data_IF_255057882256
#
_entry.id   IF_255057882256
#
_cell.length_a   1.000
_cell.length_b   1.000
_cell.length_c   1.000
_cell.angle_alpha   90.00
_cell.angle_beta   90.00
_cell.angle_gamma   90.00
#
_symmetry.space_group_name_H-M   'P 1'
#
loop_
_entity.id
_entity.type
_entity.pdbx_description
1 polymer ?
#
# COMPACT_ATOMS: atom_id res chain seq x y z
N UNK A 1 -13.40 -11.43 35.39
CA UNK A 1 -14.47 -10.55 34.68
C UNK A 1 -13.67 -9.26 34.79
N UNK A 2 -12.75 -8.56 33.99
CA UNK A 2 -12.41 -7.31 33.18
C UNK A 2 -13.42 -6.15 33.47
N UNK A 3 -13.46 -5.43 34.34
CA UNK A 3 -14.69 -4.39 34.88
C UNK A 3 -13.86 -3.14 33.48
N UNK A 4 -14.16 -2.74 32.12
CA UNK A 4 -14.06 -1.67 31.51
C UNK A 4 -13.66 -0.78 32.66
N UNK A 5 -12.14 -0.45 32.73
CA UNK A 5 -11.75 0.67 33.29
C UNK A 5 -12.31 2.01 33.08
N UNK A 6 -12.99 2.89 33.46
CA UNK A 6 -13.85 4.44 32.98
C UNK A 6 -15.09 4.01 32.27
N UNK A 7 -15.61 5.36 32.06
CA UNK A 7 -16.63 6.00 31.52
C UNK A 7 -16.60 5.48 30.17
N UNK A 8 -17.44 5.08 29.25
CA UNK A 8 -17.78 5.00 27.65
C UNK A 8 -17.32 6.02 27.02
N UNK A 9 -16.88 7.12 27.76
CA UNK A 9 -16.25 8.35 26.82
C UNK A 9 -14.68 8.41 27.16
N UNK A 10 -14.67 7.99 28.71
CA UNK A 10 -13.07 7.89 28.41
C UNK A 10 -12.11 6.40 27.61
N UNK A 11 -13.27 5.17 27.64
CA UNK A 11 -12.79 4.23 26.78
C UNK A 11 -12.40 4.56 25.34
N UNK A 12 -13.09 5.79 24.72
CA UNK A 12 -13.85 6.38 23.26
C UNK A 12 -12.35 7.26 23.25
N UNK A 13 -12.02 7.72 24.61
CA UNK A 13 -10.74 8.81 24.71
C UNK A 13 -9.62 8.18 24.30
N UNK A 14 -9.51 6.68 24.84
CA UNK A 14 -8.01 5.85 24.95
C UNK A 14 -7.79 5.04 23.55
N UNK A 15 -9.22 5.23 22.47
CA UNK A 15 -9.02 4.42 21.46
C UNK A 15 -8.50 5.30 20.52
N UNK A 16 -8.99 6.72 20.72
CA UNK A 16 -8.44 7.91 19.44
C UNK A 16 -7.05 7.56 19.23
N UNK A 17 -6.10 7.34 20.29
CA UNK A 17 -4.91 7.82 19.49
C UNK A 17 -4.25 5.93 18.93
N UNK A 18 -5.15 5.19 19.05
CA UNK A 18 -4.92 3.71 18.35
C UNK A 18 -5.36 4.37 17.04
N UNK A 19 -6.41 4.46 17.06
CA UNK A 19 -7.10 4.99 15.52
C UNK A 19 -6.19 5.87 14.53
N UNK A 20 -5.46 7.22 15.54
CA UNK A 20 -4.68 7.74 14.49
C UNK A 20 -3.57 7.43 13.88
N UNK A 21 -2.98 6.07 14.78
CA UNK A 21 -1.84 5.60 14.76
C UNK A 21 -2.27 4.29 13.40
N UNK A 22 -3.65 3.52 13.23
CA UNK A 22 -4.21 2.90 12.72
C UNK A 22 -4.18 3.68 10.88
N UNK A 23 -4.33 5.03 11.03
CA UNK A 23 -4.47 5.74 9.83
C UNK A 23 -3.55 5.87 9.21
N UNK A 24 -2.95 6.54 9.92
CA UNK A 24 -1.07 6.84 9.46
C UNK A 24 -0.85 5.40 8.44
N UNK A 25 -0.55 4.55 9.60
CA UNK A 25 -0.03 3.26 9.20
C UNK A 25 -0.46 2.79 7.63
N UNK A 26 -2.09 3.23 7.90
CA UNK A 26 -2.69 2.64 6.46
C UNK A 26 -2.21 3.39 5.28
N UNK A 27 -1.70 4.85 5.45
CA UNK A 27 -1.93 5.75 4.43
C UNK A 27 -0.02 5.67 3.91
N UNK A 28 0.97 5.33 5.09
CA UNK A 28 1.91 4.44 4.44
C UNK A 28 2.10 3.71 3.41
N UNK A 29 1.54 2.66 4.07
CA UNK A 29 0.95 1.36 3.04
C UNK A 29 0.33 1.55 2.30
N UNK A 30 -0.39 2.24 1.80
CA UNK A 30 -0.86 2.79 0.86
C UNK A 30 0.21 3.59 0.08
N UNK A 31 1.28 4.70 0.16
CA UNK A 31 1.97 5.32 -0.33
C UNK A 31 3.12 3.98 -0.96
N UNK A 32 3.19 3.64 -0.04
CA UNK A 32 4.14 2.06 -0.25
C UNK A 32 3.46 1.17 -1.62
N UNK A 33 2.30 0.75 -1.52
CA UNK A 33 1.97 -0.05 -3.08
C UNK A 33 1.96 0.90 -4.25
N UNK A 34 1.73 1.80 -4.24
CA UNK A 34 1.58 3.04 -5.38
C UNK A 34 2.89 3.18 -5.68
N UNK A 35 4.01 3.27 -5.01
CA UNK A 35 5.40 3.47 -5.53
C UNK A 35 5.67 1.89 -6.39
N UNK A 36 5.69 0.65 -5.60
CA UNK A 36 5.77 -0.58 -6.35
C UNK A 36 5.11 -0.64 -7.26
N UNK A 37 3.74 -0.10 -7.28
CA UNK A 37 3.17 -0.52 -8.42
C UNK A 37 3.58 0.67 -9.66
N UNK A 38 4.09 1.83 -9.86
CA UNK A 38 4.70 2.66 -10.60
C UNK A 38 5.98 2.15 -11.05
N UNK A 39 6.64 1.33 -10.58
CA UNK A 39 8.01 0.86 -10.38
C UNK A 39 7.50 -0.28 -11.47
N UNK A 40 6.70 -1.47 -10.93
CA UNK A 40 6.11 -2.42 -11.85
C UNK A 40 5.63 -1.57 -14.24
N UNK A 41 4.66 -1.00 -13.28
CA UNK A 41 4.04 -0.19 -14.80
C UNK A 41 5.40 0.17 -15.77
N UNK A 42 6.20 0.66 -15.22
CA UNK A 42 7.52 1.22 -15.42
C UNK A 42 8.46 0.62 -16.30
N UNK A 43 9.03 -0.76 -15.40
CA UNK A 43 9.42 -1.87 -15.72
C UNK A 43 8.82 -2.77 -17.11
N UNK A 44 7.49 -3.05 -17.14
CA UNK A 44 6.75 -3.32 -17.86
C UNK A 44 6.72 -2.70 -19.19
N UNK A 45 6.92 -1.15 -19.31
CA UNK A 45 6.83 -0.33 -20.46
C UNK A 45 8.32 -0.44 -21.32
N UNK A 46 9.12 -0.54 -19.99
CA UNK A 46 10.54 -0.50 -20.50
C UNK A 46 11.00 -1.81 -21.51
N UNK A 47 10.47 -3.24 -21.12
CA UNK A 47 9.91 -4.07 -21.36
C UNK A 47 9.41 -4.48 -22.84
N UNK A 48 8.58 -3.65 -22.78
CA UNK A 48 7.51 -3.77 -24.32
C UNK A 48 7.98 -3.19 -25.26
N UNK A 49 9.14 -2.15 -25.21
CA UNK A 49 9.45 -0.74 -25.63
C UNK A 49 8.47 -0.07 -25.83
N UNK A 50 7.16 0.26 -24.66
CA UNK A 50 6.14 0.84 -24.91
C UNK A 50 6.20 1.73 -24.01
N UNK A 51 7.16 3.12 -24.58
CA UNK A 51 7.17 4.31 -23.54
C UNK A 51 6.10 5.33 -23.52
N UNK A 52 5.33 4.93 -23.80
CA UNK A 52 3.42 5.41 -23.20
C UNK A 52 3.05 4.81 -21.75
N UNK A 53 3.12 3.66 -22.04
CA UNK A 53 2.92 3.17 -20.56
C UNK A 53 3.96 2.92 -19.50
N UNK A 54 5.25 3.29 -19.80
CA UNK A 54 5.80 4.25 -18.64
C UNK A 54 5.70 5.15 -18.04
N UNK A 55 5.44 6.38 -19.22
CA UNK A 55 4.82 7.77 -18.56
C UNK A 55 3.45 7.79 -18.20
N UNK A 56 2.65 6.85 -18.36
CA UNK A 56 1.20 6.53 -17.58
C UNK A 56 1.17 5.83 -16.35
N UNK A 57 2.33 5.39 -16.09
CA UNK A 57 2.91 4.94 -14.29
C UNK A 57 2.07 5.74 -13.46
N UNK A 58 2.49 6.97 -13.37
CA UNK A 58 2.25 7.88 -12.51
C UNK A 58 0.23 8.19 -12.48
N UNK A 59 0.21 8.20 -13.78
CA UNK A 59 -2.04 8.38 -13.74
C UNK A 59 -2.38 6.97 -13.00
N UNK A 60 -1.77 5.64 -12.99
CA UNK A 60 -2.32 4.59 -12.74
C UNK A 60 -3.30 4.48 -11.17
N UNK A 61 -4.05 4.41 -11.36
CA UNK A 61 -4.43 3.89 -10.27
C UNK A 61 -4.90 2.45 -9.20
N UNK A 62 -4.15 2.55 -8.06
CA UNK A 62 -4.29 1.15 -7.79
C UNK A 62 -5.20 0.58 -7.15
N UNK A 63 -5.93 -0.70 -6.88
CA UNK A 63 -6.71 -1.40 -5.95
C UNK A 63 -6.16 -0.73 -4.69
N UNK A 64 -6.94 0.27 -3.99
CA UNK A 64 -6.78 0.31 -2.63
C UNK A 64 -8.00 -0.53 -1.56
N UNK A 65 -8.29 -1.86 -1.93
CA UNK A 65 -8.98 -2.84 -1.16
C UNK A 65 -8.43 -3.75 -0.52
N UNK A 66 -7.43 -3.45 -1.42
CA UNK A 66 -5.87 -4.87 -0.69
C UNK A 66 -4.81 -4.10 -0.72
N UNK A 67 -4.67 -3.24 0.90
CA UNK A 67 -3.70 -3.28 1.50
C UNK A 67 -2.71 -4.50 2.33
N UNK A 68 -3.40 -5.67 2.39
CA UNK A 68 -2.57 -6.70 3.10
C UNK A 68 -0.93 -6.78 2.71
N UNK A 69 -0.70 -7.39 3.87
CA UNK A 69 1.03 -7.77 3.24
C UNK A 69 1.39 -8.85 2.23
N UNK A 70 0.30 -9.80 2.26
CA UNK A 70 0.39 -10.70 1.33
C UNK A 70 0.61 -10.08 0.00
N UNK A 71 -0.42 -9.05 -0.31
CA UNK A 71 -0.70 -8.78 -1.54
C UNK A 71 0.51 -7.46 -1.46
N UNK A 72 0.70 -7.31 -0.46
CA UNK A 72 2.29 -6.49 -0.54
C UNK A 72 3.72 -7.20 -1.43
N UNK A 73 3.55 -8.03 -0.61
CA UNK A 73 5.04 -9.21 -0.85
C UNK A 73 4.72 -9.82 -2.76
N UNK A 74 3.50 -10.53 -2.71
CA UNK A 74 3.30 -10.54 -4.17
C UNK A 74 3.52 -9.77 -5.48
N UNK A 75 3.25 -8.15 -5.22
CA UNK A 75 3.60 -7.32 -6.05
C UNK A 75 5.17 -6.56 -5.98
N UNK A 76 5.89 -7.35 -5.08
CA UNK A 76 7.15 -7.05 -4.84
C UNK A 76 8.42 -8.64 -5.41
N UNK A 77 7.33 -9.72 -5.26
CA UNK A 77 8.16 -10.68 -6.04
C UNK A 77 8.13 -10.33 -7.27
N UNK A 78 7.19 -10.28 -7.98
CA UNK A 78 6.58 -9.73 -9.45
C UNK A 78 7.44 -8.47 -9.56
N UNK A 79 7.90 -7.60 -9.06
CA UNK A 79 8.58 -6.35 -9.77
C UNK A 79 10.38 -7.30 -9.46
N UNK A 80 10.94 -8.05 -8.87
CA UNK A 80 11.77 -8.74 -8.80
C UNK A 80 11.95 -9.79 -9.65
N UNK A 81 11.17 -10.14 -10.12
CA UNK A 81 10.98 -11.46 -10.95
C UNK A 81 11.05 -10.77 -12.53
N UNK A 82 10.22 -9.20 -12.60
CA UNK A 82 10.44 -8.79 -14.15
C UNK A 82 11.81 -8.25 -14.38
N UNK A 83 12.35 -7.34 -13.14
CA UNK A 83 13.92 -6.80 -13.32
C UNK A 83 15.00 -8.00 -13.49
N UNK A 84 14.70 -9.09 -13.11
CA UNK A 84 15.62 -10.20 -13.71
C UNK A 84 15.46 -10.92 -15.36
N UNK A 85 14.38 -10.33 -15.64
CA UNK A 85 14.27 -10.37 -17.03
C UNK A 85 14.77 -9.67 -18.26
N UNK A 86 14.76 -8.47 -17.47
CA UNK A 86 15.52 -7.20 -18.61
C UNK A 86 17.06 -7.18 -18.64
#
# INVERSE_FOLDING_TARGET
MDKPKGSLKEQMSAIDPLLKDLRHKKEERAKEFSEVQVQIISICGEISGNVQLSKSATSTRFDERDLTWKRLAELKAKHEELRKDK
#
